data_IF_967993264606
#
_entry.id   IF_967993264606
#
_cell.length_a   1.000
_cell.length_b   1.000
_cell.length_c   1.000
_cell.angle_alpha   90.00
_cell.angle_beta   90.00
_cell.angle_gamma   90.00
#
_symmetry.space_group_name_H-M   'P 1'
#
loop_
_entity.id
_entity.type
_entity.pdbx_description
1 polymer ?
#
# COMPACT_ATOMS: atom_id res chain seq x y z
N UNK A 1 7.23 -39.35 21.31
CA UNK A 1 7.80 -38.41 21.28
C UNK A 1 7.96 -38.07 19.41
N UNK A 2 6.77 -37.27 19.38
CA UNK A 2 6.35 -36.90 18.06
C UNK A 2 5.80 -35.93 17.37
N UNK A 3 4.85 -35.69 18.62
CA UNK A 3 3.60 -34.25 18.02
C UNK A 3 4.26 -32.70 18.23
N UNK A 4 4.67 -33.04 19.80
CA UNK A 4 4.96 -31.44 20.11
C UNK A 4 6.36 -30.69 19.23
N UNK A 5 7.14 -31.67 18.67
CA UNK A 5 8.25 -31.23 17.78
C UNK A 5 8.02 -30.75 16.30
N UNK A 6 6.67 -31.64 15.80
CA UNK A 6 5.99 -31.07 14.55
C UNK A 6 5.24 -29.78 15.01
N UNK A 7 4.75 -29.52 15.71
CA UNK A 7 4.10 -28.28 16.44
C UNK A 7 4.67 -26.98 16.40
N UNK A 8 6.22 -27.47 17.13
CA UNK A 8 7.09 -25.86 17.27
C UNK A 8 7.86 -25.73 16.11
N UNK A 9 8.29 -26.67 15.11
CA UNK A 9 8.66 -26.68 13.96
C UNK A 9 7.65 -25.76 12.48
N UNK A 10 6.13 -26.29 13.03
CA UNK A 10 5.22 -25.46 12.01
C UNK A 10 4.91 -23.95 12.58
N UNK A 11 4.79 -23.74 13.75
CA UNK A 11 4.79 -22.43 14.14
C UNK A 11 5.87 -21.34 14.02
N UNK A 12 6.93 -22.09 13.95
CA UNK A 12 8.65 -21.53 13.56
C UNK A 12 8.35 -20.68 12.19
N UNK A 13 7.87 -21.61 11.41
CA UNK A 13 7.60 -21.52 10.22
C UNK A 13 6.47 -20.39 9.81
N UNK A 14 5.49 -20.10 10.14
CA UNK A 14 4.40 -19.52 10.35
C UNK A 14 4.88 -18.40 10.88
N UNK A 15 5.88 -18.07 11.64
CA UNK A 15 6.11 -16.97 12.34
C UNK A 15 7.13 -16.26 11.30
N UNK A 16 8.45 -17.14 10.83
CA UNK A 16 9.25 -16.86 9.68
C UNK A 16 8.36 -15.57 8.57
N UNK A 17 7.29 -16.25 8.03
CA UNK A 17 6.75 -16.28 7.03
C UNK A 17 6.23 -14.54 6.98
N UNK A 18 5.43 -14.70 8.75
CA UNK A 18 4.92 -13.20 9.11
C UNK A 18 6.01 -12.03 9.08
N UNK A 19 7.00 -12.36 9.29
CA UNK A 19 8.24 -11.83 9.79
C UNK A 19 8.56 -10.83 8.35
N UNK A 20 8.61 -12.07 7.77
CA UNK A 20 9.08 -12.01 6.19
C UNK A 20 8.03 -10.83 5.57
N UNK A 21 6.67 -11.03 5.89
CA UNK A 21 5.69 -10.02 5.31
C UNK A 21 5.58 -8.59 5.68
N UNK A 22 5.79 -8.68 6.56
CA UNK A 22 5.96 -7.58 7.60
C UNK A 22 7.24 -6.67 7.11
N UNK A 23 8.24 -7.26 6.78
CA UNK A 23 9.39 -6.58 6.21
C UNK A 23 9.03 -5.72 5.27
N UNK A 24 8.39 -6.81 3.81
CA UNK A 24 7.89 -6.09 2.80
C UNK A 24 6.72 -4.97 2.67
N UNK A 25 6.00 -5.00 3.57
CA UNK A 25 5.20 -3.76 4.18
C UNK A 25 5.26 -2.83 4.38
N UNK A 26 6.82 -3.08 5.23
CA UNK A 26 7.20 -1.69 5.68
C UNK A 26 8.19 -1.33 5.02
N UNK A 27 8.81 -2.50 3.93
CA UNK A 27 9.27 -1.46 2.87
C UNK A 27 8.49 -0.58 1.57
N UNK A 28 7.29 -1.08 1.27
CA UNK A 28 5.80 -0.66 0.87
C UNK A 28 5.72 0.83 1.18
N UNK A 29 5.33 0.70 2.37
CA UNK A 29 5.09 2.29 3.15
C UNK A 29 6.47 2.92 2.98
N UNK A 30 7.72 2.74 3.40
CA UNK A 30 8.69 3.71 3.47
C UNK A 30 8.60 4.47 1.32
N UNK A 31 8.86 3.23 0.77
CA UNK A 31 8.77 3.83 -0.66
C UNK A 31 7.61 4.80 -1.04
N UNK A 32 6.35 4.80 -0.13
CA UNK A 32 5.03 5.50 -0.25
C UNK A 32 4.89 6.49 -0.03
N UNK A 33 6.12 6.93 1.27
CA UNK A 33 6.08 8.16 1.95
C UNK A 33 7.20 8.88 1.47
N UNK A 34 8.04 8.36 0.61
CA UNK A 34 9.26 8.89 -0.06
C UNK A 34 8.33 9.53 -0.98
N UNK A 35 8.11 9.12 -2.05
CA UNK A 35 6.79 9.47 -2.79
C UNK A 35 6.00 10.47 -2.79
N UNK A 36 5.52 10.89 -1.67
CA UNK A 36 4.50 11.25 -0.90
C UNK A 36 4.74 12.62 -0.83
N UNK A 37 6.60 12.44 -0.09
CA UNK A 37 6.97 13.87 0.24
C UNK A 37 7.58 14.38 -1.05
N UNK A 38 8.17 13.63 -2.21
CA UNK A 38 8.60 14.46 -3.22
C UNK A 38 7.53 15.16 -3.59
N UNK A 39 6.15 14.56 -4.08
CA UNK A 39 5.22 15.22 -4.57
C UNK A 39 4.58 16.20 -3.87
N UNK A 40 5.22 16.72 -2.58
CA UNK A 40 4.51 17.81 -2.04
C UNK A 40 6.20 18.67 -2.31
N UNK A 41 7.44 18.11 -2.03
CA UNK A 41 8.21 19.10 -2.54
C UNK A 41 7.96 19.73 -3.91
N UNK A 42 7.42 18.86 -5.00
CA UNK A 42 7.13 19.29 -5.88
C UNK A 42 5.94 20.07 -5.96
N UNK A 43 5.11 20.22 -5.39
CA UNK A 43 3.92 21.33 -5.42
C UNK A 43 4.99 22.51 -4.63
N UNK A 44 5.52 22.59 -3.41
CA UNK A 44 5.70 23.77 -2.87
C UNK A 44 6.83 24.76 -4.27
N UNK A 45 8.00 23.77 -4.96
CA UNK A 45 9.18 24.62 -5.46
C UNK A 45 8.52 24.61 -7.02
N UNK A 46 7.64 23.69 -7.52
CA UNK A 46 7.90 23.43 -9.23
C UNK A 46 8.66 22.59 -9.76
N UNK A 47 9.82 21.79 -8.68
CA UNK A 47 10.58 20.76 -9.18
C UNK A 47 10.69 19.44 -8.86
N UNK A 48 11.00 18.91 -9.46
CA UNK A 48 10.58 17.10 -9.27
C UNK A 48 12.48 17.25 -8.95
N UNK A 49 12.75 16.44 -7.29
CA UNK A 49 13.95 16.38 -6.53
C UNK A 49 14.69 15.50 -7.50
N UNK A 50 16.06 15.78 -7.88
CA UNK A 50 17.09 15.07 -8.90
C UNK A 50 17.26 13.71 -8.23
N UNK A 51 16.62 13.17 -7.40
CA UNK A 51 16.83 11.62 -6.62
C UNK A 51 15.82 10.90 -7.31
N UNK A 52 14.76 11.45 -8.04
CA UNK A 52 14.01 10.98 -9.01
C UNK A 52 13.94 11.09 -10.43
N UNK A 53 14.59 10.59 -11.10
CA UNK A 53 14.94 9.92 -12.43
C UNK A 53 14.25 8.85 -12.74
N UNK A 54 13.11 8.89 -13.63
CA UNK A 54 12.06 8.13 -14.16
C UNK A 54 12.64 6.59 -14.06
N UNK A 55 14.09 6.40 -14.48
CA UNK A 55 14.87 5.34 -14.57
C UNK A 55 15.23 4.51 -13.41
N UNK A 56 15.64 5.78 -12.22
CA UNK A 56 15.55 5.46 -10.93
C UNK A 56 14.60 4.82 -9.92
N UNK A 57 13.40 5.67 -9.88
CA UNK A 57 11.83 5.14 -9.65
C UNK A 57 11.85 3.61 -9.96
N UNK A 58 11.65 3.47 -11.25
CA UNK A 58 11.74 2.49 -12.00
C UNK A 58 12.27 1.02 -11.05
N UNK A 59 13.42 1.35 -10.52
CA UNK A 59 14.68 0.41 -10.22
C UNK A 59 13.89 0.29 -8.47
N UNK A 60 13.43 1.20 -7.69
CA UNK A 60 12.92 1.37 -6.68
C UNK A 60 11.33 0.44 -6.47
N UNK A 61 10.70 0.84 -7.57
CA UNK A 61 9.31 -0.30 -7.11
C UNK A 61 9.14 -1.43 -7.57
N UNK A 62 9.91 -2.19 -8.50
CA UNK A 62 9.90 -3.02 -9.36
C UNK A 62 10.09 -4.18 -7.87
N UNK A 63 11.14 -4.28 -7.26
CA UNK A 63 11.40 -4.95 -5.95
C UNK A 63 10.54 -4.87 -5.27
N UNK A 64 9.63 -3.99 -4.85
CA UNK A 64 8.58 -4.15 -3.90
C UNK A 64 7.27 -5.01 -4.86
N UNK A 65 7.21 -4.59 -5.90
CA UNK A 65 5.94 -5.25 -6.64
C UNK A 65 6.26 -6.61 -6.72
N UNK A 66 7.08 -7.36 -6.95
CA UNK A 66 7.49 -8.41 -7.03
C UNK A 66 7.49 -9.20 -5.61
N UNK A 67 7.86 -8.60 -4.75
CA UNK A 67 7.91 -9.06 -3.36
C UNK A 67 6.27 -9.02 -2.85
N UNK A 68 5.53 -8.26 -3.12
CA UNK A 68 4.24 -7.69 -2.97
C UNK A 68 3.60 -9.05 -3.69
N UNK A 69 4.06 -9.55 -4.86
CA UNK A 69 3.27 -10.96 -5.27
C UNK A 69 3.39 -12.04 -4.89
N UNK A 70 4.55 -12.35 -3.97
CA UNK A 70 4.57 -13.31 -2.96
C UNK A 70 3.87 -13.37 -1.94
N UNK A 71 4.09 -12.13 -1.09
CA UNK A 71 3.59 -12.22 -0.02
C UNK A 71 2.42 -11.35 0.79
N UNK A 72 1.96 -10.79 -0.84
CA UNK A 72 0.23 -10.04 -0.52
C UNK A 72 -1.12 -10.65 -1.18
N UNK A 73 -1.58 -10.15 -0.79
CA UNK A 73 -3.15 -10.50 -1.36
C UNK A 73 -3.03 -9.79 -3.05
N UNK A 74 -4.22 -9.69 -3.72
CA UNK A 74 -4.50 -9.79 -4.82
C UNK A 74 -4.57 -8.46 -4.72
N UNK A 75 -6.13 -7.90 -3.66
CA UNK A 75 -6.45 -6.48 -3.14
C UNK A 75 -5.28 -5.64 -3.15
N UNK A 76 -4.00 -6.09 -2.35
CA UNK A 76 -3.11 -4.53 -1.82
C UNK A 76 -1.93 -5.29 -3.79
N UNK A 77 -2.04 -5.88 -4.16
CA UNK A 77 -1.01 -5.72 -5.37
C UNK A 77 -1.79 -5.04 -6.47
N UNK A 78 -3.42 -5.17 -6.91
CA UNK A 78 -4.08 -4.50 -7.40
C UNK A 78 -3.95 -2.68 -7.20
N UNK A 79 -3.80 -2.77 -5.47
CA UNK A 79 -3.90 -1.27 -5.49
C UNK A 79 -2.28 -1.03 -5.08
N UNK A 80 -1.82 -1.22 -5.26
CA UNK A 80 -0.05 -0.87 -5.30
C UNK A 80 0.52 -0.58 -6.79
N UNK A 81 -0.10 -1.35 -7.70
CA UNK A 81 -0.31 -0.99 -8.98
C UNK A 81 -1.14 0.45 -9.65
N UNK A 82 -2.60 0.82 -8.91
CA UNK A 82 -2.94 2.02 -9.09
C UNK A 82 -1.90 3.00 -8.59
N UNK A 83 -1.61 2.44 -7.54
CA UNK A 83 -0.16 3.83 -6.60
C UNK A 83 0.59 3.99 -7.89
N UNK A 84 1.04 2.71 -8.43
CA UNK A 84 2.56 3.38 -9.39
C UNK A 84 2.22 4.13 -11.20
N UNK A 85 0.33 3.32 -10.98
CA UNK A 85 0.24 4.19 -12.28
C UNK A 85 -0.38 5.94 -12.21
N UNK A 86 -0.74 5.90 -10.87
CA UNK A 86 -1.17 7.27 -10.68
C UNK A 86 0.30 8.13 -10.48
N UNK A 87 1.13 7.56 -10.04
CA UNK A 87 2.77 8.22 -10.28
C UNK A 87 2.73 8.42 -11.31
N UNK A 88 3.33 7.47 -12.33
CA UNK A 88 3.08 7.41 -13.73
C UNK A 88 2.68 8.63 -14.18
N UNK A 89 1.28 9.08 -14.42
CA UNK A 89 0.69 9.92 -14.44
C UNK A 89 0.94 11.41 -14.38
N UNK A 90 1.29 11.33 -13.00
CA UNK A 90 1.71 12.32 -12.36
C UNK A 90 3.00 12.76 -12.87
N UNK A 91 4.11 12.30 -13.03
CA UNK A 91 5.35 12.56 -13.31
C UNK A 91 5.24 12.81 -14.70
N UNK A 92 4.33 12.49 -16.07
CA UNK A 92 4.08 12.53 -17.10
C UNK A 92 3.66 14.29 -17.00
N UNK A 93 2.79 14.28 -16.13
CA UNK A 93 1.99 15.99 -16.54
C UNK A 93 2.80 16.58 -15.92
N UNK A 94 3.62 16.72 -14.84
CA UNK A 94 5.37 17.45 -14.76
C UNK A 94 6.24 17.51 -15.71
N UNK A 95 6.08 16.52 -16.38
CA UNK A 95 7.17 16.68 -17.52
C UNK A 95 6.40 17.50 -18.60
N UNK A 96 5.76 17.45 -18.67
CA UNK A 96 4.67 18.46 -19.96
C UNK A 96 4.96 19.99 -19.60
N UNK A 97 4.48 19.64 -18.36
CA UNK A 97 4.17 21.69 -17.56
C UNK A 97 5.93 21.80 -17.56
N UNK A 98 6.67 21.49 -17.17
CA UNK A 98 7.86 22.06 -17.25
C UNK A 98 8.41 22.51 -18.76
N UNK A 99 8.09 21.90 -19.65
CA UNK A 99 8.22 21.53 -21.11
C UNK A 99 7.44 22.26 -21.62
N UNK A 100 6.54 22.93 -21.24
CA UNK A 100 5.76 23.51 -21.83
C UNK A 100 6.76 25.00 -22.74
N UNK A 101 6.30 25.54 -24.19
CA UNK A 101 7.56 26.58 -24.80
C UNK A 101 6.27 27.77 -24.77
N UNK A 102 5.26 27.96 -24.86
CA UNK A 102 4.64 28.97 -25.01
C UNK A 102 3.84 29.86 -24.40
N UNK A 103 3.89 29.64 -23.10
CA UNK A 103 3.43 30.30 -21.71
C UNK A 103 4.60 30.31 -20.58
N UNK A 104 5.95 29.92 -20.95
CA UNK A 104 6.57 29.74 -19.39
C UNK A 104 5.87 29.35 -18.19
N UNK A 105 6.65 27.99 -17.95
CA UNK A 105 5.47 27.22 -16.71
C UNK A 105 5.13 28.12 -15.35
N UNK A 106 3.99 28.15 -15.32
CA UNK A 106 3.58 28.97 -14.49
C UNK A 106 2.85 28.17 -13.21
N UNK A 107 3.05 28.07 -11.72
CA UNK A 107 2.58 27.83 -11.37
C UNK A 107 1.30 28.71 -10.17
N UNK A 108 0.30 28.08 -11.35
CA UNK A 108 -0.97 29.19 -11.17
C UNK A 108 -3.00 28.23 -11.02
N UNK A 109 -3.59 28.33 -10.89
CA UNK A 109 -4.52 27.71 -11.49
C UNK A 109 -5.19 28.61 -13.11
N UNK A 110 -4.46 29.43 -12.90
CA UNK A 110 -4.83 29.96 -14.56
C UNK A 110 -3.70 29.01 -15.50
N UNK A 111 -2.64 28.54 -15.05
CA UNK A 111 -1.87 27.63 -16.67
C UNK A 111 -2.96 25.75 -16.06
N UNK A 112 -3.33 26.05 -17.09
CA UNK A 112 -4.04 24.14 -17.21
C UNK A 112 -2.98 23.16 -17.24
N UNK A 113 -1.81 23.09 -17.66
CA UNK A 113 -0.81 21.86 -16.98
C UNK A 113 -0.55 21.89 -15.81
N UNK A 114 -0.64 23.10 -15.14
CA UNK A 114 -0.25 23.24 -13.55
C UNK A 114 -1.38 22.42 -12.68
N UNK A 115 -2.80 23.02 -13.27
CA UNK A 115 -4.06 22.03 -12.97
C UNK A 115 -3.75 20.82 -12.84
N UNK A 116 -3.49 20.66 -14.24
CA UNK A 116 -3.52 18.79 -14.53
C UNK A 116 -2.17 17.98 -13.73
N UNK A 117 -1.39 18.85 -13.45
CA UNK A 117 -0.03 18.49 -12.63
C UNK A 117 -0.78 18.16 -10.88
N UNK A 118 -1.80 19.22 -10.56
CA UNK A 118 -2.11 19.26 -9.15
C UNK A 118 -3.09 18.28 -8.98
N UNK A 119 -4.11 18.08 -10.15
CA UNK A 119 -5.15 16.80 -10.05
C UNK A 119 -4.33 15.42 -9.89
N UNK A 120 -3.26 15.11 -10.45
CA UNK A 120 -2.42 14.09 -10.57
C UNK A 120 -1.52 13.65 -9.41
N UNK A 121 -1.64 14.52 -8.31
CA UNK A 121 -0.86 14.47 -7.36
C UNK A 121 -2.29 14.01 -6.19
N UNK A 122 -3.50 14.65 -6.27
CA UNK A 122 -4.68 14.48 -5.85
C UNK A 122 -4.80 12.95 -5.83
N UNK A 123 -5.05 12.52 -6.78
CA UNK A 123 -5.31 10.99 -7.43
C UNK A 123 -4.35 10.31 -7.21
N UNK A 124 -2.75 10.52 -7.00
CA UNK A 124 -1.84 9.60 -5.96
C UNK A 124 -2.10 9.62 -4.94
N UNK A 125 -2.53 10.83 -4.11
CA UNK A 125 -2.55 10.88 -2.42
C UNK A 125 -4.12 10.17 -2.50
N UNK A 126 -4.90 9.91 -3.30
CA UNK A 126 -6.10 8.65 -3.15
C UNK A 126 -5.32 7.21 -3.13
N UNK A 127 -4.87 7.13 -4.26
CA UNK A 127 -4.47 5.95 -4.32
C UNK A 127 -3.79 5.30 -3.52
N UNK A 128 -2.41 5.82 -2.90
CA UNK A 128 -1.50 5.86 -1.73
C UNK A 128 -2.37 5.89 -0.41
N UNK A 129 -3.55 6.13 -0.33
CA UNK A 129 -4.44 6.25 1.19
C UNK A 129 -4.93 4.84 0.71
N UNK A 130 -5.49 4.60 -0.47
CA UNK A 130 -6.20 3.61 -0.33
C UNK A 130 -5.25 1.91 -0.20
N UNK A 131 -4.10 2.10 -0.42
CA UNK A 131 -3.22 1.22 -0.65
C UNK A 131 -2.47 1.11 1.08
N UNK A 132 -2.13 2.21 1.63
CA UNK A 132 -1.83 2.13 2.99
C UNK A 132 -2.59 1.51 3.98
N UNK A 133 -4.10 1.72 3.50
CA UNK A 133 -5.62 1.00 4.08
C UNK A 133 -5.40 -0.29 4.28
N UNK A 134 -5.38 -0.91 3.04
CA UNK A 134 -5.05 -2.30 2.70
C UNK A 134 -4.03 -2.96 3.34
N UNK A 135 -3.04 -2.25 3.18
CA UNK A 135 -2.13 -2.93 3.67
C UNK A 135 -2.41 -3.28 4.90
N UNK A 136 -2.80 -1.86 6.16
CA UNK A 136 -3.00 -2.15 7.50
C UNK A 136 -3.94 -2.70 7.75
N UNK A 137 -5.01 -3.34 6.87
CA UNK A 137 -6.22 -4.50 7.35
C UNK A 137 -5.78 -5.58 7.51
N UNK A 138 -4.81 -5.64 6.15
CA UNK A 138 -3.63 -7.35 5.98
C UNK A 138 -3.30 -7.11 7.28
N UNK A 139 -2.05 -6.33 7.49
CA UNK A 139 -1.70 -6.80 8.85
C UNK A 139 -1.95 -6.64 10.12
N UNK A 140 -3.44 -6.16 10.20
CA UNK A 140 -3.81 -6.92 11.21
C UNK A 140 -5.02 -7.98 11.17
N UNK A 141 -5.06 -8.50 10.46
CA UNK A 141 -5.80 -9.33 9.75
C UNK A 141 -5.33 -10.66 10.43
N UNK A 142 -3.66 -10.57 10.06
CA UNK A 142 -2.89 -11.87 10.17
C UNK A 142 -2.13 -11.99 11.17
N UNK A 143 -1.71 -10.75 12.03
CA UNK A 143 -0.82 -10.32 13.43
C UNK A 143 -2.22 -11.13 14.33
N UNK A 144 -3.21 -10.91 13.90
CA UNK A 144 -4.39 -11.58 15.21
C UNK A 144 -4.16 -13.20 14.50
N UNK A 145 -3.22 -13.86 14.87
CA UNK A 145 -2.92 -15.47 14.17
C UNK A 145 -4.35 -15.34 14.97
N UNK A 146 -5.25 -16.55 14.36
CA UNK A 146 -6.39 -17.01 15.01
C UNK A 146 -6.75 -17.40 16.79
N UNK A 147 -7.12 -16.14 17.06
CA UNK A 147 -7.39 -16.40 19.02
C UNK A 147 -8.79 -17.63 18.45
N UNK A 148 -8.10 -18.61 19.17
CA UNK A 148 -9.25 -19.66 19.27
C UNK A 148 -10.57 -19.31 20.03
N UNK A 149 -11.61 -19.81 19.03
CA UNK A 149 -12.95 -20.04 19.99
C UNK A 149 -13.98 -18.64 20.03
N UNK A 150 -14.45 -17.92 19.99
CA UNK A 150 -15.91 -17.76 20.36
C UNK A 150 -16.73 -19.27 19.95
N UNK A 151 -16.50 -19.95 20.54
CA UNK A 151 -18.03 -21.22 20.52
C UNK A 151 -19.13 -20.56 20.83
N UNK A 152 -19.63 -20.02 19.99
CA UNK A 152 -21.27 -19.41 20.06
C UNK A 152 -21.97 -20.85 20.29
N UNK A 153 -22.52 -21.26 21.77
CA UNK A 153 -23.28 -22.18 21.76
C UNK A 153 -24.43 -21.31 21.85
N UNK A 154 -25.21 -22.11 20.35
CA UNK A 154 -26.73 -21.86 20.29
C UNK A 154 -27.16 -22.93 21.35
N UNK A 155 -27.46 -22.24 22.32
CA UNK A 155 -28.45 -23.21 22.76
C UNK A 155 -29.86 -23.06 22.53
N UNK A 156 -29.88 -24.00 21.35
CA UNK A 156 -31.41 -24.89 21.02
C UNK A 156 -31.19 -25.61 22.18
N UNK A 157 -32.55 -26.07 22.90
CA UNK A 157 -32.91 -26.53 23.71
C UNK A 157 -33.93 -26.56 24.80
N UNK A 158 -35.23 -26.19 24.48
CA UNK A 158 -36.49 -26.35 25.36
C UNK A 158 -36.34 -28.03 24.93
N UNK A 159 -36.54 -29.00 26.11
CA UNK A 159 -37.95 -29.20 26.11
C UNK A 159 -37.94 -29.52 27.83
N UNK A 160 -39.66 -29.06 28.56
CA UNK A 160 -40.19 -29.47 29.25
C UNK A 160 -39.66 -30.43 30.50
N UNK A 161 -40.41 -29.71 31.96
CA UNK A 161 -40.40 -31.07 32.77
C UNK A 161 -41.75 -30.13 33.29
N UNK A 162 -42.46 -30.94 33.40
CA UNK A 162 -43.34 -30.98 34.59
C UNK A 162 -43.09 -31.56 35.62
N UNK A 163 -43.95 -31.62 36.55
CA UNK A 163 -44.44 -32.25 37.94
C UNK A 163 -43.48 -31.50 39.27
N UNK A 164 -43.52 -30.58 39.52
CA UNK A 164 -44.49 -31.27 41.38
C UNK A 164 -45.28 -29.91 42.32
#
# INVERSE_FOLDING_TARGET
MGIAQRSTTRREREHRVWDRRMAVYDEALILIHRIAHDRGEMLRTGILPERRNPQTDRADITPVLAKLEIYGSDQLLAAHEKTFEAMREWINAWGIWKTQEETNPRRSDRDPLWVIVTEGVRNAEEADRRFVELLRAEARADGHGKRKGVRFRNRTGGPTRDAQ
#
